data_IF_354078730197
#
_entry.id   IF_354078730197
#
_cell.length_a   1.000
_cell.length_b   1.000
_cell.length_c   1.000
_cell.angle_alpha   90.00
_cell.angle_beta   90.00
_cell.angle_gamma   90.00
#
_symmetry.space_group_name_H-M   'P 1'
#
loop_
_entity.id
_entity.type
_entity.pdbx_description
1 polymer ?
#
# COMPACT_ATOMS: atom_id res chain seq x y z
N UNK A 1 2.75 -5.74 13.45
CA UNK A 1 2.74 -5.58 11.71
C UNK A 1 2.52 -4.39 11.59
N UNK A 2 3.41 -3.69 10.28
CA UNK A 2 3.06 -2.31 10.19
C UNK A 2 2.12 -2.17 8.94
N UNK A 3 0.90 -1.08 9.23
CA UNK A 3 0.25 -1.15 8.34
C UNK A 3 0.17 0.38 7.57
N UNK A 4 -0.33 0.15 6.35
CA UNK A 4 0.11 1.09 5.86
C UNK A 4 -0.83 1.73 4.86
N UNK A 5 -0.55 3.33 4.55
CA UNK A 5 -1.94 3.87 3.79
C UNK A 5 -1.41 4.10 2.22
N UNK A 6 -2.05 3.68 1.44
CA UNK A 6 -1.54 4.14 -0.16
C UNK A 6 -2.16 4.45 -0.92
N UNK A 7 -1.52 5.85 -1.84
CA UNK A 7 -2.50 6.08 -2.10
C UNK A 7 -2.16 6.49 -3.72
N UNK A 8 -2.74 6.99 -4.57
CA UNK A 8 -2.07 7.13 -6.45
C UNK A 8 -2.15 5.97 -6.98
N UNK A 9 -2.86 5.05 -6.39
CA UNK A 9 -2.57 3.60 -7.08
C UNK A 9 -3.95 3.65 -8.29
N UNK A 10 -3.58 3.13 -9.78
CA UNK A 10 -4.39 3.39 -10.90
C UNK A 10 -5.40 2.53 -10.71
N UNK A 11 -6.56 2.83 -10.97
CA UNK A 11 -8.05 2.18 -10.58
C UNK A 11 -8.08 0.89 -11.74
N UNK A 12 -7.34 0.69 -12.33
CA UNK A 12 -7.37 -0.79 -13.33
C UNK A 12 -6.46 -1.42 -12.37
N UNK A 13 -5.96 -1.25 -10.98
CA UNK A 13 -4.83 -2.23 -10.45
C UNK A 13 -6.10 -3.17 -9.62
N UNK A 14 -5.43 -4.29 -9.83
CA UNK A 14 -6.05 -5.40 -9.15
C UNK A 14 -5.13 -5.54 -7.81
N UNK A 15 -6.46 -6.30 -7.16
CA UNK A 15 -5.51 -6.36 -5.75
C UNK A 15 -4.45 -7.28 -5.90
N UNK A 16 -4.77 -8.31 -6.63
CA UNK A 16 -3.49 -9.63 -6.48
C UNK A 16 -2.67 -9.10 -7.39
N UNK A 17 -2.49 -7.67 -8.06
CA UNK A 17 -1.14 -7.00 -8.80
C UNK A 17 -0.52 -6.17 -7.84
N UNK A 18 -1.30 -5.48 -6.79
CA UNK A 18 -0.41 -4.72 -5.86
C UNK A 18 0.05 -5.50 -4.75
N UNK A 19 -0.63 -6.50 -4.49
CA UNK A 19 -0.06 -7.71 -3.49
C UNK A 19 1.57 -7.90 -3.89
N UNK A 20 1.45 -8.52 -5.34
CA UNK A 20 2.24 -9.00 -5.68
C UNK A 20 3.35 -8.11 -6.09
N UNK A 21 3.02 -6.92 -6.50
CA UNK A 21 3.80 -5.94 -6.03
C UNK A 21 4.97 -5.51 -5.16
N UNK A 22 4.30 -5.37 -4.07
CA UNK A 22 4.65 -5.11 -2.91
C UNK A 22 5.53 -6.44 -2.48
N UNK A 23 4.86 -7.49 -2.46
CA UNK A 23 5.85 -8.70 -2.11
C UNK A 23 7.27 -8.95 -3.37
N UNK A 24 7.23 -8.54 -4.12
CA UNK A 24 8.69 -8.36 -4.92
C UNK A 24 9.77 -7.11 -4.76
N UNK A 25 9.20 -6.65 -3.55
CA UNK A 25 9.83 -5.58 -2.96
C UNK A 25 10.48 -6.03 -1.66
N UNK A 26 10.03 -7.35 -1.35
CA UNK A 26 10.81 -7.96 -0.30
C UNK A 26 9.71 -7.96 0.82
N UNK A 27 8.66 -7.16 1.09
CA UNK A 27 7.35 -7.57 1.97
C UNK A 27 6.99 -8.43 2.01
N UNK A 28 6.60 -9.06 3.13
CA UNK A 28 5.60 -10.25 2.85
C UNK A 28 3.87 -9.36 3.48
N UNK A 29 3.06 -9.22 2.77
CA UNK A 29 1.45 -8.95 3.12
C UNK A 29 0.82 -10.03 3.78
N UNK A 30 0.56 -9.39 4.87
CA UNK A 30 -0.61 -10.12 5.71
C UNK A 30 -1.88 -9.81 5.13
N UNK A 31 -2.19 -8.73 5.01
CA UNK A 31 -3.55 -8.09 4.44
C UNK A 31 -3.03 -6.82 3.51
N UNK A 32 -4.40 -7.04 2.64
CA UNK A 32 -4.46 -5.50 2.37
C UNK A 32 -6.18 -5.37 1.35
N UNK A 33 -6.41 -4.10 1.05
CA UNK A 33 -7.77 -3.63 0.78
C UNK A 33 -7.72 -2.63 -0.23
N UNK A 34 -8.01 -2.99 -0.95
CA UNK A 34 -8.31 -1.69 -2.09
C UNK A 34 -9.74 -0.64 -1.70
N UNK A 35 -9.41 0.45 -2.11
CA UNK A 35 -11.05 1.02 -1.64
C UNK A 35 -10.87 1.78 -3.35
N UNK A 36 -11.94 1.46 -4.32
CA UNK A 36 -12.10 2.70 -5.65
C UNK A 36 -13.45 3.30 -5.28
N UNK A 37 -12.76 4.84 -6.01
CA UNK A 37 -13.97 5.55 -6.04
C UNK A 37 -15.32 5.01 -7.03
N UNK A 38 -15.88 4.41 -7.23
CA UNK A 38 -16.77 3.85 -8.29
C UNK A 38 -17.95 5.05 -8.59
N UNK A 39 -18.13 5.79 -8.33
CA UNK A 39 -19.14 7.15 -8.32
C UNK A 39 -17.97 7.93 -9.19
N UNK A 40 -16.87 8.56 -8.82
CA UNK A 40 -16.00 9.17 -9.84
C UNK A 40 -15.68 8.71 -10.93
N UNK A 41 -15.26 7.17 -11.01
CA UNK A 41 -14.63 6.04 -11.98
C UNK A 41 -13.44 7.12 -12.67
N UNK A 42 -12.75 7.99 -12.28
CA UNK A 42 -11.27 8.32 -12.87
C UNK A 42 -10.76 8.79 -11.58
N UNK A 43 -10.83 8.51 -10.30
CA UNK A 43 -10.06 9.05 -9.26
C UNK A 43 -8.52 7.45 -9.16
N UNK A 44 -7.72 8.38 -8.48
CA UNK A 44 -6.91 7.40 -8.09
C UNK A 44 -7.37 6.18 -7.17
N UNK A 45 -6.97 5.28 -7.01
CA UNK A 45 -7.86 4.33 -5.83
C UNK A 45 -6.76 5.05 -4.78
N UNK A 46 -7.21 4.56 -3.34
CA UNK A 46 -5.90 3.98 -2.30
C UNK A 46 -6.51 2.60 -1.56
N UNK A 47 -5.59 2.62 -0.77
CA UNK A 47 -5.59 1.04 -0.18
C UNK A 47 -4.59 1.32 1.21
N UNK A 48 -5.15 0.33 1.99
CA UNK A 48 -4.24 -0.50 2.94
C UNK A 48 -4.09 -1.77 3.47
N UNK A 49 -2.73 -1.40 3.71
CA UNK A 49 -1.81 -2.73 3.91
C UNK A 49 -1.28 -3.21 5.13
N UNK A 50 -1.30 -4.24 5.38
CA UNK A 50 -0.70 -4.62 6.81
C UNK A 50 0.19 -5.79 6.23
N UNK A 51 1.79 -5.17 6.61
CA UNK A 51 3.32 -6.00 6.18
C UNK A 51 3.72 -7.03 7.24
N UNK A 52 3.79 -8.30 7.43
CA UNK A 52 4.49 -8.93 8.49
C UNK A 52 5.60 -8.17 8.57
N UNK A 53 6.01 -8.19 10.20
CA UNK A 53 7.27 -7.36 10.85
C UNK A 53 8.37 -8.60 10.69
N UNK A 54 9.57 -7.97 10.57
CA UNK A 54 10.81 -9.47 11.14
C UNK A 54 11.74 -10.08 10.23
N UNK A 55 11.11 -9.69 8.15
CA UNK A 55 12.30 -10.03 7.57
C UNK A 55 13.38 -9.28 7.48
N UNK A 56 12.86 -7.73 7.44
CA UNK A 56 14.10 -6.90 6.90
C UNK A 56 13.67 -5.88 7.97
N UNK A 57 15.03 -4.79 7.85
CA UNK A 57 15.54 -3.77 8.86
C UNK A 57 15.02 -2.37 7.92
N UNK A 58 14.40 -2.54 7.23
CA UNK A 58 14.02 -1.62 6.29
C UNK A 58 12.75 -0.99 6.42
N UNK A 59 12.74 0.33 6.21
CA UNK A 59 11.62 1.02 6.54
C UNK A 59 10.20 1.38 5.32
N UNK A 60 9.17 -0.41 5.31
CA UNK A 60 8.57 -0.38 4.14
C UNK A 60 8.26 1.35 3.01
N UNK A 61 7.58 2.07 4.31
CA UNK A 61 7.34 3.18 3.40
C UNK A 61 8.46 3.88 2.62
N UNK A 62 9.77 4.10 3.14
CA UNK A 62 11.18 4.52 2.77
C UNK A 62 10.94 4.10 1.32
N UNK A 63 10.92 2.56 0.98
CA UNK A 63 11.17 1.64 -0.04
C UNK A 63 10.22 1.83 -1.24
N UNK A 64 8.73 1.62 -0.68
CA UNK A 64 7.78 2.21 -1.67
C UNK A 64 7.24 3.33 -1.86
N UNK A 65 7.36 4.13 -0.86
CA UNK A 65 6.99 5.45 -2.05
C UNK A 65 7.58 6.26 -2.44
N UNK A 66 7.28 7.13 -3.97
CA UNK A 66 7.54 7.29 -4.92
C UNK A 66 8.09 6.63 -6.12
N UNK A 67 7.64 4.77 -5.67
CA UNK A 67 7.78 3.80 -6.75
C UNK A 67 6.86 3.86 -7.98
N UNK A 68 7.32 4.00 -8.96
CA UNK A 68 6.00 3.87 -10.50
C UNK A 68 5.29 2.15 -10.11
N UNK A 69 3.97 2.40 -10.29
CA UNK A 69 3.26 1.29 -10.54
C UNK A 69 2.56 1.85 -11.16
N UNK A 70 2.49 0.82 -12.46
CA UNK A 70 1.88 0.90 -13.58
C UNK A 70 1.48 2.50 -14.54
N UNK A 71 2.88 3.14 -14.12
CA UNK A 71 2.59 4.77 -14.64
C UNK A 71 1.90 5.41 -13.92
N UNK A 72 2.04 5.60 -12.92
CA UNK A 72 1.51 6.02 -11.62
C UNK A 72 2.31 6.05 -10.48
N UNK A 73 3.04 7.25 -9.51
CA UNK A 73 3.80 7.13 -8.84
C UNK A 73 3.25 7.03 -7.26
N UNK A 74 3.32 5.82 -6.91
CA UNK A 74 2.61 5.57 -5.80
C UNK A 74 3.11 6.21 -4.69
N UNK A 75 1.98 6.50 -3.75
CA UNK A 75 2.33 7.36 -2.31
C UNK A 75 2.15 6.75 -1.37
N UNK A 76 2.87 6.70 -0.09
CA UNK A 76 2.82 5.79 0.59
C UNK A 76 2.73 6.34 2.20
N UNK A 77 2.38 6.13 3.24
CA UNK A 77 2.35 7.15 4.12
C UNK A 77 2.03 5.77 6.04
N UNK A 78 2.67 6.10 6.47
CA UNK A 78 1.99 5.13 7.92
C UNK A 78 0.40 5.48 8.21
N UNK A 79 -0.14 4.42 7.74
CA UNK A 79 -1.98 4.65 8.25
C UNK A 79 -2.01 5.02 9.97
N UNK A 80 -2.73 5.98 9.89
CA UNK A 80 -2.76 6.70 11.13
C UNK A 80 -3.69 5.95 12.06
N UNK A 81 -4.24 5.62 11.47
CA UNK A 81 -5.66 4.28 12.47
C UNK A 81 -4.17 3.23 13.57
N UNK A 82 -3.11 2.91 12.77
CA UNK A 82 -2.14 2.33 13.82
C UNK A 82 -1.80 2.97 14.86
N UNK A 83 -1.45 4.47 14.29
CA UNK A 83 -0.65 4.83 16.08
C UNK A 83 -1.67 5.33 16.88
N UNK A 84 -3.28 5.31 16.47
CA UNK A 84 -4.23 5.38 17.44
C UNK A 84 -4.47 4.33 18.38
N UNK A 85 -4.29 2.86 18.20
CA UNK A 85 -3.64 1.97 18.29
C UNK A 85 -2.88 1.73 19.73
N UNK A 86 -1.38 2.34 19.09
CA UNK A 86 -0.77 2.04 19.78
C UNK A 86 -0.65 3.07 21.45
N UNK A 87 -1.68 3.22 21.78
CA UNK A 87 -1.80 4.06 22.86
C UNK A 87 -2.06 3.20 24.03
#
# INVERSE_FOLDING_TARGET
>A
MARLFLSNIPCDCQDAELRAWIEAQGFDVDSLRLVRDLVAGVSPAFGYVSLRVGVKDVDPIEVLNGQNLKGRRLQVRKDWRDERHSR
#
